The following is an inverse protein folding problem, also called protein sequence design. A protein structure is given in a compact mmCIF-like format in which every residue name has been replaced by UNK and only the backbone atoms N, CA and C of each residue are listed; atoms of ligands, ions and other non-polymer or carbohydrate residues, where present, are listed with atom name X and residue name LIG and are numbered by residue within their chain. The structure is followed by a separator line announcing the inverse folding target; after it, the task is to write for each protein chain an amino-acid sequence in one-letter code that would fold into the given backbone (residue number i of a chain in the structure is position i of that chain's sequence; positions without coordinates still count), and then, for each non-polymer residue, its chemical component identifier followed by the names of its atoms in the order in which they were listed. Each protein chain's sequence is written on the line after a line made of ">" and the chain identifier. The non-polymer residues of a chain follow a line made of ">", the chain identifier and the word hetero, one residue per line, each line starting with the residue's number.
data_IF_939298549703
#
_entry.id   IF_939298549703
#
_cell.length_a   1.000
_cell.length_b   1.000
_cell.length_c   1.000
_cell.angle_alpha   90.00
_cell.angle_beta   90.00
_cell.angle_gamma   90.00
#
_symmetry.space_group_name_H-M   'P 1'
#
loop_
_entity.id
_entity.type
_entity.pdbx_description
1 polymer ?
#
# COMPACT_ATOMS: atom_id res chain seq x y z
N UNK A 1 23.80 -5.20 8.71
CA UNK A 1 23.75 -5.00 9.65
C UNK A 1 23.60 -3.35 10.26
N UNK A 2 24.92 -3.09 10.14
CA UNK A 2 25.61 -1.92 11.03
C UNK A 2 25.29 -0.78 10.43
N UNK A 3 25.02 -0.46 9.04
CA UNK A 3 24.46 0.43 8.29
C UNK A 3 23.12 0.91 8.50
N UNK A 4 22.09 0.16 8.47
CA UNK A 4 20.77 0.83 8.50
C UNK A 4 20.82 1.45 10.19
N UNK A 5 21.45 0.60 11.07
CA UNK A 5 21.17 1.28 12.35
C UNK A 5 21.96 2.95 12.24
N UNK A 6 23.03 3.25 11.56
CA UNK A 6 23.71 4.63 11.11
C UNK A 6 22.54 5.64 10.28
N UNK A 7 22.12 4.86 9.53
CA UNK A 7 21.01 5.93 9.01
C UNK A 7 19.77 6.36 9.51
N UNK A 8 19.29 5.74 10.63
CA UNK A 8 18.13 5.84 11.43
C UNK A 8 19.05 7.37 12.60
N UNK A 9 20.16 7.13 12.80
CA UNK A 9 20.77 8.25 13.86
C UNK A 9 20.67 9.27 13.27
N UNK A 10 21.50 9.37 12.22
CA UNK A 10 21.37 10.96 11.37
C UNK A 10 20.24 11.78 11.37
N UNK A 11 18.78 10.91 11.13
CA UNK A 11 17.55 11.41 10.95
C UNK A 11 17.18 12.27 12.29
N UNK A 12 17.36 11.96 13.07
CA UNK A 12 17.06 12.31 14.85
C UNK A 12 17.29 14.26 14.91
N UNK A 13 18.05 14.96 14.11
CA UNK A 13 19.19 16.01 14.44
C UNK A 13 18.17 16.98 13.51
N UNK A 14 16.82 16.77 12.58
CA UNK A 14 16.05 17.62 12.08
C UNK A 14 15.05 17.79 12.54
N UNK A 15 14.62 19.10 13.71
CA UNK A 15 13.57 19.55 13.93
C UNK A 15 13.22 20.90 13.19
N UNK A 16 12.36 20.81 12.06
CA UNK A 16 11.45 22.19 12.64
C UNK A 16 9.66 21.85 11.76
N UNK A 17 9.48 21.11 11.02
CA UNK A 17 8.33 20.57 10.58
C UNK A 17 8.52 18.76 10.27
N UNK A 18 8.52 17.77 11.17
CA UNK A 18 8.27 16.73 11.10
C UNK A 18 6.73 16.64 11.29
N UNK A 19 6.16 15.93 10.05
CA UNK A 19 4.72 15.40 10.19
C UNK A 19 4.43 14.47 9.45
N UNK A 20 3.74 13.67 10.52
CA UNK A 20 3.24 12.26 10.04
C UNK A 20 1.87 12.39 9.41
N UNK A 21 1.84 11.45 8.54
CA UNK A 21 0.15 11.53 7.87
C UNK A 21 -0.19 10.40 7.58
N UNK A 22 -1.03 9.56 8.04
CA UNK A 22 -1.30 8.30 7.98
C UNK A 22 -2.94 8.66 7.27
N UNK A 23 -2.97 7.79 6.21
CA UNK A 23 -4.01 7.82 5.46
C UNK A 23 -4.71 6.05 5.34
N UNK A 24 -6.08 5.67 5.14
CA UNK A 24 -6.31 4.62 5.33
C UNK A 24 -7.77 4.57 4.25
N UNK A 25 -7.58 3.23 3.59
CA UNK A 25 -8.59 2.74 2.46
C UNK A 25 -8.99 1.01 2.72
N UNK A 26 -10.20 1.41 2.36
CA UNK A 26 -10.85 -0.44 2.43
C UNK A 26 -11.99 -0.31 1.12
N UNK A 27 -11.71 -1.22 0.46
CA UNK A 27 -12.89 -1.78 -0.30
C UNK A 27 -12.95 -3.07 -0.68
N UNK A 28 -14.78 -3.07 -0.41
CA UNK A 28 -15.17 -3.99 -0.58
C UNK A 28 -16.26 -4.37 -1.68
N UNK A 29 -16.30 -5.62 -2.14
CA UNK A 29 -17.02 -6.28 -3.27
C UNK A 29 -16.78 -8.13 -3.36
N UNK A 30 -17.80 -8.23 -3.93
CA UNK A 30 -18.53 -9.64 -3.93
C UNK A 30 -18.17 -9.75 -6.14
N UNK A 31 -17.92 -11.43 -5.65
CA UNK A 31 -17.72 -11.93 -7.08
C UNK A 31 -18.69 -12.85 -7.18
N UNK A 32 -19.83 -13.40 -8.05
CA UNK A 32 -20.55 -14.54 -8.15
C UNK A 32 -20.29 -14.97 -9.97
N UNK A 33 -20.55 -16.24 -10.00
CA UNK A 33 -20.57 -16.58 -11.33
C UNK A 33 -21.30 -17.24 -11.91
N UNK A 34 -21.99 -17.53 -12.94
CA UNK A 34 -23.21 -19.46 -13.21
C UNK A 34 -22.32 -20.12 -13.89
N UNK A 35 -21.72 -19.95 -13.95
CA UNK A 35 -20.10 -21.05 -14.67
C UNK A 35 -19.74 -22.22 -13.70
N UNK A 36 -20.50 -23.35 -14.27
CA UNK A 36 -20.06 -24.62 -13.24
C UNK A 36 -18.54 -25.33 -13.73
N UNK A 37 -18.15 -25.58 -14.73
CA UNK A 37 -17.23 -25.54 -15.99
C UNK A 37 -15.68 -24.62 -16.01
N UNK A 38 -15.69 -23.47 -15.60
CA UNK A 38 -14.89 -22.26 -15.82
C UNK A 38 -14.79 -21.18 -14.55
N UNK A 39 -14.11 -22.03 -13.85
CA UNK A 39 -13.49 -20.84 -12.21
C UNK A 39 -12.66 -19.79 -12.95
N UNK A 40 -13.89 -18.63 -12.27
CA UNK A 40 -13.24 -17.34 -12.25
C UNK A 40 -12.13 -16.82 -11.11
N UNK A 41 -10.80 -16.16 -11.39
CA UNK A 41 -10.03 -15.62 -10.39
C UNK A 41 -9.98 -14.22 -10.75
N UNK A 42 -9.58 -13.42 -10.00
CA UNK A 42 -9.44 -12.25 -10.45
C UNK A 42 -7.66 -11.44 -10.23
N UNK A 43 -6.85 -12.77 -9.39
CA UNK A 43 -5.90 -12.63 -9.69
C UNK A 43 -4.54 -13.87 -10.10
N UNK A 44 -3.76 -14.17 -10.36
CA UNK A 44 -2.90 -15.31 -10.42
C UNK A 44 -2.42 -16.01 -9.24
N UNK A 45 -1.89 -14.77 -8.10
CA UNK A 45 -1.70 -15.21 -7.11
C UNK A 45 -2.76 -16.02 -6.27
N UNK A 46 -4.04 -16.31 -6.72
CA UNK A 46 -5.28 -16.53 -6.09
C UNK A 46 -5.01 -18.08 -5.69
N UNK A 47 -4.98 -18.96 -4.46
CA UNK A 47 -5.23 -20.17 -4.54
C UNK A 47 -6.62 -20.87 -4.92
N UNK A 48 -7.63 -20.18 -4.42
CA UNK A 48 -9.09 -20.73 -5.32
C UNK A 48 -9.44 -19.84 -6.16
N UNK A 49 -10.29 -20.69 -7.00
CA UNK A 49 -11.53 -20.14 -8.57
C UNK A 49 -12.86 -20.03 -7.87
N UNK A 50 -13.88 -19.11 -7.91
CA UNK A 50 -14.90 -19.23 -7.59
C UNK A 50 -16.18 -20.03 -9.12
N UNK A 51 -16.54 -20.95 -8.35
CA UNK A 51 -17.45 -21.53 -9.28
C UNK A 51 -19.57 -20.91 -9.07
N UNK A 52 -19.97 -22.10 -9.98
CA UNK A 52 -21.53 -21.58 -9.89
C UNK A 52 -21.93 -21.87 -8.49
N UNK A 53 -22.92 -20.73 -7.92
CA UNK A 53 -23.88 -20.88 -6.79
C UNK A 53 -22.68 -20.56 -5.16
N UNK A 54 -21.60 -20.03 -5.80
CA UNK A 54 -20.62 -19.83 -5.05
C UNK A 54 -20.57 -18.23 -5.03
N UNK A 55 -20.37 -17.72 -3.78
CA UNK A 55 -20.15 -15.74 -3.86
C UNK A 55 -18.55 -15.74 -2.47
N UNK A 56 -18.05 -14.93 -3.29
CA UNK A 56 -17.01 -14.75 -2.54
C UNK A 56 -16.42 -13.38 -2.57
N UNK A 57 -16.50 -12.79 -1.47
CA UNK A 57 -16.15 -11.87 -0.96
C UNK A 57 -14.70 -11.06 -0.94
N UNK A 58 -13.87 -12.20 -0.34
CA UNK A 58 -12.29 -12.12 -0.16
C UNK A 58 -12.11 -11.63 -1.47
N UNK A 59 -11.81 -12.64 -3.03
CA UNK A 59 -11.29 -12.09 -3.85
C UNK A 59 -11.19 -10.95 -4.63
N UNK A 60 -12.27 -10.11 -3.88
CA UNK A 60 -11.64 -8.54 -4.77
C UNK A 60 -12.03 -7.80 -3.65
N UNK A 61 -11.65 -7.89 -2.26
CA UNK A 61 -11.60 -6.91 -1.42
C UNK A 61 -10.38 -6.64 -0.60
N UNK A 62 -10.15 -5.44 -1.03
CA UNK A 62 -8.39 -5.14 0.20
C UNK A 62 -9.14 -3.72 0.71
N UNK A 63 -7.48 -3.85 1.90
CA UNK A 63 -7.48 -2.83 2.58
C UNK A 63 -6.45 -2.37 2.68
N UNK A 64 -6.01 -0.75 2.57
CA UNK A 64 -4.54 -0.20 2.71
C UNK A 64 -4.38 0.79 3.81
N UNK A 65 -2.91 0.81 4.00
CA UNK A 65 -2.44 2.32 4.71
C UNK A 65 -1.27 2.53 3.73
N UNK A 66 -1.27 4.29 3.96
CA UNK A 66 -0.55 5.04 3.42
C UNK A 66 -0.05 5.93 4.61
N UNK A 67 1.18 5.68 5.10
CA UNK A 67 2.15 6.61 5.79
C UNK A 67 2.78 7.43 4.79
N UNK A 68 3.01 8.94 5.30
CA UNK A 68 3.66 9.80 4.81
C UNK A 68 4.73 10.72 5.92
N UNK A 69 5.57 10.46 5.85
CA UNK A 69 6.75 11.06 7.13
C UNK A 69 7.78 12.11 6.37
N UNK A 70 7.38 13.61 6.39
CA UNK A 70 8.01 14.72 6.31
C UNK A 70 9.02 14.64 7.19
N UNK A 71 10.46 14.48 6.82
CA UNK A 71 11.53 15.02 7.96
C UNK A 71 11.72 16.58 7.53
N UNK A 72 12.03 17.28 6.60
CA UNK A 72 11.88 18.56 6.27
C UNK A 72 10.87 18.89 4.92
N UNK A 73 10.80 20.42 4.85
CA UNK A 73 10.25 20.89 3.87
C UNK A 73 10.48 19.98 2.19
N UNK A 74 11.98 19.43 1.97
CA UNK A 74 12.57 18.86 0.96
C UNK A 74 12.36 17.83 1.07
N UNK A 75 12.38 16.61 1.94
CA UNK A 75 12.86 15.18 2.23
C UNK A 75 11.30 14.82 2.94
N UNK A 76 10.68 13.97 2.14
CA UNK A 76 9.37 13.24 2.51
C UNK A 76 9.74 11.65 2.47
N UNK A 77 9.41 10.89 3.46
CA UNK A 77 9.28 9.20 3.04
C UNK A 77 7.81 8.95 2.88
N UNK A 78 8.04 7.61 1.93
CA UNK A 78 6.05 7.31 1.98
C UNK A 78 6.11 5.71 1.82
N UNK A 79 5.55 5.00 2.14
CA UNK A 79 5.25 4.23 2.31
C UNK A 79 3.49 3.57 2.07
N UNK A 80 3.79 2.35 1.60
CA UNK A 80 2.07 2.04 1.57
C UNK A 80 1.94 0.23 0.85
N UNK A 81 0.84 0.11 2.21
CA UNK A 81 0.80 -1.53 2.59
C UNK A 81 -0.62 -1.53 2.27
N UNK A 82 -1.20 -2.75 1.13
CA UNK A 82 -2.05 -3.02 0.97
C UNK A 82 -2.29 -4.64 1.48
N UNK A 83 -3.71 -4.70 2.00
CA UNK A 83 -3.76 -6.27 2.35
C UNK A 83 -4.82 -6.78 1.62
N UNK A 84 -4.63 -7.86 0.46
CA UNK A 84 -5.78 -8.48 -0.23
C UNK A 84 -5.24 -9.76 -0.15
N UNK A 85 -6.61 -10.44 -0.62
CA UNK A 85 -6.78 -12.13 -0.66
C UNK A 85 -5.65 -12.61 -1.61
N UNK A 86 -4.86 -13.27 -1.07
CA UNK A 86 -3.45 -13.71 -1.78
C UNK A 86 -2.82 -15.42 -1.75
N UNK A 87 -2.36 -16.10 -2.06
CA UNK A 87 -2.42 -17.63 -1.69
C UNK A 87 -0.80 -17.34 -0.98
N UNK A 88 0.33 -16.43 -1.17
CA UNK A 88 1.10 -16.03 -1.29
C UNK A 88 1.18 -15.31 0.67
N UNK A 89 1.41 -15.28 1.43
CA UNK A 89 1.04 -14.93 2.72
C UNK A 89 2.37 -13.88 3.11
N UNK A 90 3.60 -13.91 1.80
CA UNK A 90 4.70 -12.88 2.23
C UNK A 90 4.35 -11.19 2.53
N UNK A 91 5.38 -10.97 3.55
CA UNK A 91 5.83 -9.49 3.73
C UNK A 91 5.85 -8.72 2.38
N UNK A 92 6.17 -8.95 1.38
CA UNK A 92 6.76 -8.41 0.39
C UNK A 92 5.57 -8.63 -0.61
N UNK A 93 4.22 -9.06 -0.73
CA UNK A 93 2.78 -8.91 -1.09
C UNK A 93 1.84 -7.94 -1.03
N UNK A 94 2.85 -7.66 0.68
CA UNK A 94 1.88 -6.55 1.52
C UNK A 94 2.50 -5.22 1.34
N UNK A 95 3.41 -4.90 1.52
CA UNK A 95 4.24 -3.69 0.86
C UNK A 95 4.02 -3.61 -0.87
N UNK A 96 3.47 -2.39 -1.27
CA UNK A 96 3.24 -2.00 -2.45
C UNK A 96 4.62 -0.93 -2.43
N UNK A 97 5.03 0.01 -2.35
CA UNK A 97 5.77 0.96 -2.10
C UNK A 97 5.97 1.08 -0.95
N UNK A 98 7.68 1.65 -0.77
CA UNK A 98 8.27 2.41 0.06
C UNK A 98 9.62 2.81 -0.56
N UNK A 99 9.53 4.31 -0.74
CA UNK A 99 10.39 5.45 -1.56
C UNK A 99 10.57 6.27 -0.59
N UNK A 100 11.64 7.05 -0.98
CA UNK A 100 12.18 8.13 -0.62
C UNK A 100 11.68 9.36 -1.79
N UNK A 101 11.02 10.93 -1.47
CA UNK A 101 10.69 11.77 -1.71
C UNK A 101 12.02 12.92 -1.93
N UNK A 102 12.67 13.39 -2.30
CA UNK A 102 13.47 15.03 -2.20
C UNK A 102 12.56 15.70 -3.62
N UNK A 103 12.53 16.76 -2.92
CA UNK A 103 11.90 18.08 -3.55
C UNK A 103 12.77 19.31 -3.28
N UNK A 104 13.76 19.36 -4.11
CA UNK A 104 14.46 20.85 -3.89
C UNK A 104 14.15 22.45 -4.14
N UNK A 105 12.66 22.23 -4.50
CA UNK A 105 12.18 23.77 -3.91
C UNK A 105 10.49 23.46 -3.19
N UNK A 106 10.17 24.72 -2.28
CA UNK A 106 8.95 24.14 -1.96
C UNK A 106 8.14 24.14 -2.86
N UNK A 107 6.71 23.54 -3.05
CA UNK A 107 5.69 22.88 -4.58
C UNK A 107 5.12 23.93 -4.48
N UNK A 108 5.30 24.80 -5.79
CA UNK A 108 4.67 25.72 -6.22
C UNK A 108 2.77 25.29 -5.44
N UNK A 109 2.52 26.32 -4.68
CA UNK A 109 1.25 26.04 -4.37
C UNK A 109 0.31 26.55 -6.01
N UNK A 110 -0.28 25.83 -6.54
CA UNK A 110 -0.52 25.57 -7.62
C UNK A 110 -1.83 24.42 -7.78
N UNK A 111 -2.68 24.68 -7.71
CA UNK A 111 -3.76 23.55 -8.35
C UNK A 111 -4.53 24.10 -9.35
N UNK A 112 -4.55 23.85 -10.33
CA UNK A 112 -5.30 24.14 -11.99
C UNK A 112 -6.31 23.27 -11.40
N UNK A 113 -7.37 23.73 -10.98
CA UNK A 113 -8.45 22.61 -11.08
C UNK A 113 -9.98 23.48 -11.15
#
# INVERSE_FOLDING_TARGET
>A
MRFIVALFITVYSMPSIASLKLDGFANIGASLTDSKYAGIRTQVSQHDALFADEIDWRQISSAGLQAEWRFSNQVQFVSQLVLKDSADHSLDDKIKMAFLRYSPSPEPHGKFG
#
